data_IF_133409907439
#
_entry.id   IF_133409907439
#
_cell.length_a   1.000
_cell.length_b   1.000
_cell.length_c   1.000
_cell.angle_alpha   90.00
_cell.angle_beta   90.00
_cell.angle_gamma   90.00
#
_symmetry.space_group_name_H-M   'P 1'
#
loop_
_entity.id
_entity.type
_entity.pdbx_description
1 polymer ?
#
# COMPACT_ATOMS: atom_id res chain seq x y z
N UNK A 1 -39.67 17.28 33.16
CA UNK A 1 -39.62 17.16 32.17
C UNK A 1 -38.67 17.22 31.30
N UNK A 2 -38.27 18.99 31.42
CA UNK A 2 -36.89 19.55 30.51
C UNK A 2 -35.89 18.72 31.33
N UNK A 3 -35.36 18.42 32.33
CA UNK A 3 -33.78 17.58 33.08
C UNK A 3 -34.21 16.35 32.49
N UNK A 4 -35.22 15.77 32.41
CA UNK A 4 -34.79 14.28 32.00
C UNK A 4 -34.62 14.11 30.47
N UNK A 5 -34.80 15.04 29.72
CA UNK A 5 -34.57 15.63 28.63
C UNK A 5 -33.17 15.54 28.25
N UNK A 6 -32.45 16.62 29.13
CA UNK A 6 -31.21 17.23 28.76
C UNK A 6 -30.42 16.04 29.25
N UNK A 7 -30.55 14.86 30.51
CA UNK A 7 -29.88 13.71 30.91
C UNK A 7 -29.63 12.70 29.86
N UNK A 8 -31.00 12.40 28.91
CA UNK A 8 -31.15 11.50 27.83
C UNK A 8 -29.72 12.34 26.56
N UNK A 9 -30.20 13.56 26.51
CA UNK A 9 -29.27 14.21 25.25
C UNK A 9 -27.94 13.77 25.53
N UNK A 10 -26.97 14.39 26.80
CA UNK A 10 -25.87 14.23 27.48
C UNK A 10 -25.52 12.88 27.36
N UNK A 11 -26.20 11.95 27.86
CA UNK A 11 -25.91 10.56 27.35
C UNK A 11 -25.92 9.82 26.07
N UNK A 12 -26.89 10.40 25.24
CA UNK A 12 -26.39 10.06 23.61
C UNK A 12 -25.50 10.74 23.68
N UNK A 13 -25.08 12.00 23.59
CA UNK A 13 -23.87 12.24 23.40
C UNK A 13 -22.54 12.05 23.73
N UNK A 14 -22.51 11.35 25.25
CA UNK A 14 -21.44 10.96 25.44
C UNK A 14 -21.15 9.44 24.48
N UNK A 15 -22.05 8.65 24.34
CA UNK A 15 -22.56 7.29 23.32
C UNK A 15 -21.66 7.43 22.52
N UNK A 16 -22.20 8.71 21.60
CA UNK A 16 -21.92 9.15 20.13
C UNK A 16 -20.41 9.01 20.10
N UNK A 17 -19.71 9.84 21.21
CA UNK A 17 -18.46 10.27 21.75
C UNK A 17 -17.35 8.52 21.94
N UNK A 18 -18.28 8.10 22.61
CA UNK A 18 -17.52 6.38 23.05
C UNK A 18 -17.42 5.35 22.36
N UNK A 19 -18.00 5.62 21.10
CA UNK A 19 -17.95 5.00 20.00
C UNK A 19 -16.39 5.22 19.31
N UNK A 20 -15.22 4.42 19.46
CA UNK A 20 -14.03 4.20 18.31
C UNK A 20 -14.46 4.13 17.22
N UNK A 21 -14.12 5.12 16.26
CA UNK A 21 -14.57 5.29 14.81
C UNK A 21 -13.32 4.31 14.75
N UNK A 22 -13.81 2.69 14.62
CA UNK A 22 -12.65 2.37 14.17
C UNK A 22 -13.07 1.58 12.70
N UNK A 23 -12.64 2.24 12.03
CA UNK A 23 -12.41 1.77 10.39
C UNK A 23 -11.45 2.73 9.85
N UNK A 24 -10.58 2.36 9.95
CA UNK A 24 -8.91 2.21 8.98
C UNK A 24 -8.18 1.28 8.90
N UNK A 25 -8.90 1.15 7.71
CA UNK A 25 -8.05 -0.15 6.96
C UNK A 25 -7.43 0.69 5.77
N UNK A 26 -6.55 1.43 6.23
CA UNK A 26 -6.11 2.55 5.28
C UNK A 26 -4.93 1.88 4.45
N UNK A 27 -4.85 2.02 3.20
CA UNK A 27 -4.00 1.03 2.27
C UNK A 27 -2.61 2.34 2.45
N UNK A 28 -1.63 2.08 2.85
CA UNK A 28 -0.62 2.90 2.49
C UNK A 28 0.19 2.52 1.21
N UNK A 29 0.68 3.86 0.82
CA UNK A 29 1.75 3.53 -0.76
C UNK A 29 2.86 3.46 -0.01
N UNK A 30 3.59 2.24 -0.74
CA UNK A 30 5.17 1.37 -0.03
C UNK A 30 6.09 2.39 -0.99
N UNK A 31 5.31 2.09 -2.45
CA UNK A 31 6.50 2.56 -3.51
C UNK A 31 5.58 3.02 -4.71
N UNK A 32 5.57 4.14 -5.57
CA UNK A 32 5.33 4.87 -6.54
C UNK A 32 6.17 4.65 -7.40
N UNK A 33 6.53 3.85 -8.85
CA UNK A 33 7.03 4.32 -9.64
C UNK A 33 6.33 5.25 -10.81
N UNK A 34 5.24 5.65 -10.88
CA UNK A 34 4.65 6.36 -11.90
C UNK A 34 4.76 7.78 -11.87
N UNK A 35 5.50 7.98 -10.65
CA UNK A 35 6.03 9.63 -10.14
C UNK A 35 7.38 9.73 -10.31
N UNK A 36 8.02 8.69 -11.38
CA UNK A 36 9.79 8.89 -11.89
C UNK A 36 9.98 9.95 -12.57
N UNK A 37 10.79 10.84 -12.12
CA UNK A 37 11.14 12.45 -13.03
C UNK A 37 12.12 11.73 -14.14
N UNK A 38 11.88 12.26 -15.48
CA UNK A 38 12.38 12.16 -16.91
C UNK A 38 13.92 11.94 -16.34
N UNK A 39 14.88 12.26 -15.71
CA UNK A 39 16.21 12.90 -15.33
C UNK A 39 16.12 10.92 -14.47
N UNK A 40 15.52 10.38 -13.77
CA UNK A 40 16.27 9.33 -13.51
C UNK A 40 15.31 8.12 -14.18
N UNK A 41 14.58 8.04 -15.47
CA UNK A 41 14.74 7.30 -16.29
C UNK A 41 15.76 6.40 -16.74
N UNK A 42 15.26 5.01 -16.73
CA UNK A 42 16.38 4.57 -16.95
C UNK A 42 16.84 2.90 -16.25
N UNK A 43 17.90 2.24 -16.30
CA UNK A 43 17.99 0.96 -15.97
C UNK A 43 18.01 0.97 -14.88
N UNK A 44 17.69 -0.09 -13.87
CA UNK A 44 17.59 -0.29 -12.84
C UNK A 44 18.39 -2.04 -12.67
N UNK A 45 19.45 -2.23 -11.77
CA UNK A 45 20.32 -3.52 -11.56
C UNK A 45 18.40 -4.86 -11.49
N UNK A 46 18.83 -6.17 -12.03
CA UNK A 46 17.29 -6.64 -12.08
C UNK A 46 17.87 -7.75 -10.45
N UNK A 47 18.07 -7.48 -9.97
CA UNK A 47 18.21 -7.40 -8.14
C UNK A 47 18.35 -5.92 -7.26
N UNK A 48 17.21 -5.65 -6.76
CA UNK A 48 17.19 -3.89 -6.32
C UNK A 48 16.38 -4.06 -5.07
N UNK A 49 17.41 -3.59 -4.53
CA UNK A 49 16.39 -3.46 -2.84
C UNK A 49 16.04 -2.15 -1.99
N UNK A 50 14.81 -1.29 -2.07
CA UNK A 50 14.65 -0.67 -1.64
C UNK A 50 14.44 -0.68 -0.08
N UNK A 51 15.46 0.50 0.97
CA UNK A 51 15.42 -0.04 1.73
C UNK A 51 14.98 1.35 2.81
N UNK A 52 14.59 0.77 4.54
CA UNK A 52 13.56 1.80 4.96
C UNK A 52 12.42 2.51 4.77
N UNK A 53 11.57 1.48 4.19
CA UNK A 53 10.38 1.70 3.63
C UNK A 53 9.57 2.42 4.77
N UNK A 54 9.04 3.15 3.96
CA UNK A 54 7.85 4.34 5.31
C UNK A 54 8.76 4.86 6.65
N UNK A 55 9.88 4.77 6.64
CA UNK A 55 11.15 5.64 7.82
C UNK A 55 11.21 4.84 8.67
N UNK A 56 10.85 3.17 8.72
CA UNK A 56 11.06 2.11 9.71
C UNK A 56 12.54 1.20 9.06
N UNK A 57 13.22 1.84 10.24
CA UNK A 57 15.00 1.25 10.32
C UNK A 57 14.74 -0.32 9.80
N UNK A 58 15.35 -0.94 8.68
CA UNK A 58 15.97 -2.24 8.18
C UNK A 58 14.52 -2.91 7.68
N UNK A 59 13.18 -2.12 7.33
CA UNK A 59 11.99 -2.85 6.87
C UNK A 59 12.35 -2.48 5.10
N UNK A 60 12.54 -3.11 4.14
CA UNK A 60 13.10 -3.63 3.37
C UNK A 60 12.35 -4.50 2.08
N UNK A 61 12.24 -4.03 0.99
CA UNK A 61 12.10 -4.77 -0.15
C UNK A 61 12.68 -5.07 -1.03
N UNK A 62 12.83 -6.52 -1.56
CA UNK A 62 13.60 -6.18 -2.92
C UNK A 62 12.80 -7.09 -3.79
N UNK A 63 13.26 -6.49 -5.07
CA UNK A 63 12.67 -6.76 -6.54
C UNK A 63 13.37 -7.87 -6.84
N UNK A 64 13.40 -8.57 -7.81
CA UNK A 64 14.04 -9.84 -8.71
C UNK A 64 13.60 -9.83 -9.56
N UNK A 65 13.72 -10.16 -11.01
CA UNK A 65 13.26 -10.54 -12.04
C UNK A 65 13.51 -11.73 -12.09
N UNK A 66 12.33 -12.12 -12.62
CA UNK A 66 12.93 -13.80 -12.98
C UNK A 66 13.32 -14.62 -14.45
N UNK A 67 13.69 -13.06 -14.96
CA UNK A 67 15.06 -13.58 -16.57
C UNK A 67 15.98 -13.17 -16.01
N UNK A 68 16.76 -12.16 -15.04
CA UNK A 68 17.88 -11.78 -14.25
C UNK A 68 18.34 -10.60 -15.54
N UNK A 69 17.48 -10.38 -16.49
CA UNK A 69 17.61 -8.80 -16.65
C UNK A 69 17.45 -7.82 -15.99
N UNK A 70 17.16 -6.82 -15.95
CA UNK A 70 17.40 -5.01 -15.27
C UNK A 70 15.97 -4.85 -15.24
N UNK A 71 15.88 -4.28 -14.36
CA UNK A 71 14.63 -3.39 -14.41
C UNK A 71 14.61 -2.33 -15.28
N UNK A 72 13.34 -1.34 -15.73
CA UNK A 72 13.87 -0.02 -16.17
C UNK A 72 12.02 0.59 -15.71
N UNK A 73 13.09 1.86 -15.34
CA UNK A 73 12.23 3.22 -14.78
C UNK A 73 11.89 3.75 -16.01
N UNK A 74 10.62 3.83 -16.25
CA UNK A 74 9.87 4.33 -17.23
C UNK A 74 9.34 5.73 -16.55
N UNK A 75 9.41 6.57 -17.11
CA UNK A 75 8.38 7.92 -16.60
C UNK A 75 7.48 8.36 -16.98
N UNK A 76 6.33 8.27 -16.54
CA UNK A 76 5.43 8.38 -17.08
C UNK A 76 4.16 6.98 -17.09
N UNK A 77 5.19 6.03 -17.29
CA UNK A 77 4.15 4.64 -17.25
C UNK A 77 4.61 4.00 -15.61
N UNK A 78 6.06 3.95 -15.08
CA UNK A 78 6.39 2.39 -13.99
C UNK A 78 7.31 1.71 -14.45
N UNK A 79 7.11 0.64 -13.14
CA UNK A 79 8.97 -0.06 -13.52
C UNK A 79 8.06 -1.03 -14.43
N UNK A 80 9.11 -1.60 -15.43
CA UNK A 80 9.30 -2.25 -16.29
C UNK A 80 10.09 -3.27 -16.19
N UNK A 81 10.63 -4.44 -17.45
CA UNK A 81 11.83 -5.48 -17.18
C UNK A 81 12.17 -4.75 -18.76
N UNK A 82 13.78 -5.11 -18.91
CA UNK A 82 15.03 -4.22 -20.15
C UNK A 82 15.37 -5.49 -19.96
N UNK A 83 15.24 -6.15 -20.76
CA UNK A 83 16.30 -7.46 -21.15
C UNK A 83 17.64 -7.14 -22.12
N UNK A 84 17.71 -5.97 -22.42
CA UNK A 84 18.56 -5.58 -23.75
C UNK A 84 19.14 -4.16 -22.63
N UNK A 85 19.92 -3.67 -23.52
CA UNK A 85 21.29 -2.68 -23.07
C UNK A 85 20.53 -1.67 -23.00
N UNK A 86 19.65 -1.30 -23.98
CA UNK A 86 18.49 0.10 -23.89
C UNK A 86 17.19 -0.35 -24.17
N UNK A 87 16.53 -0.06 -23.56
CA UNK A 87 14.76 -0.53 -23.66
C UNK A 87 14.34 0.80 -23.87
N UNK A 88 14.68 2.13 -24.05
CA UNK A 88 14.22 3.54 -24.24
C UNK A 88 13.64 3.79 -25.53
N UNK A 89 13.14 3.05 -25.93
CA UNK A 89 11.54 2.54 -27.15
C UNK A 89 10.65 1.32 -26.54
N UNK A 90 9.80 1.62 -26.75
CA UNK A 90 8.55 0.95 -26.64
C UNK A 90 8.46 -0.10 -27.65
N UNK A 91 8.63 -1.32 -27.22
CA UNK A 91 7.63 -2.10 -26.68
C UNK A 91 8.76 -3.05 -25.78
N UNK A 92 9.81 -2.75 -25.43
CA UNK A 92 10.80 -3.55 -25.17
C UNK A 92 11.29 -3.11 -23.50
N UNK A 93 10.52 -2.14 -22.78
CA UNK A 93 11.05 -1.76 -21.36
C UNK A 93 9.69 -2.48 -20.28
N UNK A 94 8.45 -2.54 -21.30
CA UNK A 94 7.54 -3.34 -20.41
C UNK A 94 7.12 -4.38 -19.75
N UNK A 95 6.80 -4.79 -18.69
CA UNK A 95 6.95 -6.40 -18.29
C UNK A 95 6.12 -6.96 -19.71
N UNK A 96 7.06 -8.05 -20.19
CA UNK A 96 6.15 -9.01 -21.00
C UNK A 96 5.71 -10.51 -20.89
N UNK A 97 5.40 -11.24 -21.60
CA UNK A 97 5.24 -12.46 -21.33
C UNK A 97 6.58 -13.52 -21.12
N UNK A 98 6.29 -14.07 -20.09
CA UNK A 98 7.31 -14.96 -19.60
C UNK A 98 8.12 -14.04 -18.88
N UNK A 99 7.93 -13.15 -18.67
CA UNK A 99 8.76 -11.90 -17.71
C UNK A 99 7.92 -11.89 -16.40
N UNK A 100 8.53 -11.58 -15.33
CA UNK A 100 7.79 -11.82 -13.90
C UNK A 100 9.11 -10.55 -13.27
N UNK A 101 7.87 -10.14 -11.79
CA UNK A 101 8.93 -10.10 -10.52
C UNK A 101 8.65 -10.74 -9.01
N UNK A 102 9.66 -10.97 -8.52
CA UNK A 102 9.55 -11.64 -7.37
C UNK A 102 9.68 -10.89 -6.15
N UNK A 103 8.66 -10.46 -5.17
CA UNK A 103 9.25 -9.74 -4.23
C UNK A 103 9.57 -10.04 -3.34
N UNK A 104 10.68 -9.78 -1.79
CA UNK A 104 10.86 -10.89 -0.75
C UNK A 104 11.03 -8.76 0.11
N UNK A 105 10.24 -9.64 1.07
CA UNK A 105 10.24 -8.43 2.13
C UNK A 105 11.36 -8.88 3.20
N UNK A 106 11.84 -7.55 4.21
CA UNK A 106 12.59 -8.30 4.87
C UNK A 106 12.58 -6.84 6.25
N UNK A 107 12.76 -7.55 7.58
CA UNK A 107 13.01 -6.35 8.68
C UNK A 107 13.87 -6.96 9.71
N UNK A 108 14.82 -5.89 9.78
CA UNK A 108 16.10 -6.37 10.46
C UNK A 108 16.89 -6.93 10.08
N UNK A 109 16.77 -7.12 8.42
CA UNK A 109 17.66 -8.57 8.05
C UNK A 109 17.08 -9.78 7.81
N UNK A 110 15.91 -10.01 8.79
CA UNK A 110 15.13 -11.66 9.09
C UNK A 110 13.91 -11.15 7.20
N UNK A 111 13.87 -12.58 7.44
CA UNK A 111 12.34 -12.59 6.33
C UNK A 111 11.31 -11.94 6.57
N UNK A 112 10.25 -11.39 6.25
CA UNK A 112 8.91 -10.51 7.52
C UNK A 112 8.09 -10.79 5.81
N UNK A 113 7.25 -11.73 6.25
CA UNK A 113 5.56 -11.99 5.69
C UNK A 113 5.01 -10.31 5.76
N UNK A 114 4.52 -10.07 4.52
CA UNK A 114 3.55 -9.58 4.37
C UNK A 114 1.90 -9.56 4.57
N UNK A 115 1.28 -9.37 5.16
CA UNK A 115 -0.45 -10.13 5.27
C UNK A 115 -0.60 -9.65 4.14
N UNK A 116 -1.08 -8.43 3.64
CA UNK A 116 -2.03 -7.90 2.73
C UNK A 116 -0.75 -6.90 1.81
N UNK A 117 -0.52 -7.50 0.67
CA UNK A 117 0.01 -6.05 -0.17
C UNK A 117 -0.69 -6.13 -1.37
N UNK A 118 -1.15 -5.06 -2.00
CA UNK A 118 -1.77 -4.75 -3.10
C UNK A 118 -0.79 -4.23 -4.59
N UNK A 119 -0.59 -4.60 -5.83
CA UNK A 119 0.42 -4.29 -6.79
C UNK A 119 -1.27 -3.10 -7.79
N UNK A 120 -0.83 -2.13 -8.06
CA UNK A 120 -0.94 -1.31 -8.69
C UNK A 120 0.05 -1.67 -10.15
N UNK A 121 -0.80 -1.84 -11.28
CA UNK A 121 -0.52 -1.89 -12.52
C UNK A 121 -0.92 -0.77 -13.40
N UNK A 122 -0.38 -0.45 -14.55
CA UNK A 122 -0.78 0.71 -15.99
C UNK A 122 -0.02 0.09 -16.98
N UNK A 123 -1.10 0.43 -17.81
CA UNK A 123 -0.78 0.32 -19.29
C UNK A 123 0.15 1.44 -20.05
N UNK A 124 0.79 1.47 -21.07
CA UNK A 124 1.72 2.51 -21.79
C UNK A 124 1.09 3.28 -21.68
N UNK A 125 1.31 4.48 -21.25
CA UNK A 125 0.61 5.73 -21.97
C UNK A 125 0.30 5.85 -23.29
N UNK A 126 0.81 5.73 -24.60
CA UNK A 126 0.59 5.87 -26.53
C UNK A 126 -0.06 4.57 -26.47
N UNK A 127 -1.01 3.55 -25.65
CA UNK A 127 -1.30 2.22 -25.93
C UNK A 127 -2.62 2.59 -25.14
N UNK A 128 -3.12 3.73 -24.69
CA UNK A 128 -4.74 3.81 -24.36
C UNK A 128 -5.07 2.84 -23.06
N UNK A 129 -3.80 2.61 -21.73
CA UNK A 129 -3.88 2.07 -20.98
C UNK A 129 -3.39 0.61 -21.35
N UNK A 130 -4.22 -0.15 -19.87
CA UNK A 130 -4.17 -1.87 -19.87
C UNK A 130 -4.73 -2.78 -21.08
N UNK A 131 -4.51 -3.12 -21.97
CA UNK A 131 -5.05 -4.12 -22.70
C UNK A 131 -5.12 -5.32 -21.89
N UNK A 132 -6.30 -6.03 -21.60
CA UNK A 132 -6.38 -7.03 -20.64
C UNK A 132 -5.42 -8.30 -20.86
N UNK A 133 -4.52 -7.91 -19.71
CA UNK A 133 -3.62 -9.23 -19.47
C UNK A 133 -3.56 -9.84 -18.13
N UNK A 134 -2.77 -11.03 -18.16
CA UNK A 134 -3.18 -12.24 -17.43
C UNK A 134 -1.70 -12.35 -16.24
N UNK A 135 -2.03 -12.57 -15.26
CA UNK A 135 -0.93 -12.46 -14.76
C UNK A 135 -1.12 -13.60 -13.81
N UNK A 136 0.05 -14.66 -13.65
CA UNK A 136 0.54 -15.60 -12.26
C UNK A 136 0.89 -15.27 -11.33
N UNK A 137 0.48 -15.20 -10.41
CA UNK A 137 0.72 -14.46 -8.99
C UNK A 137 1.26 -16.22 -8.28
N UNK A 138 1.21 -17.18 -8.48
CA UNK A 138 1.75 -18.31 -7.91
C UNK A 138 1.45 -19.32 -8.68
N UNK A 139 2.16 -20.56 -9.10
CA UNK A 139 2.16 -21.94 -9.86
C UNK A 139 0.63 -22.39 -9.98
N UNK A 140 -0.01 -21.96 -11.21
CA UNK A 140 -1.75 -22.31 -11.26
C UNK A 140 -2.81 -21.14 -10.94
N UNK A 141 -2.39 -19.93 -9.99
CA UNK A 141 -3.10 -18.78 -9.54
C UNK A 141 -2.96 -17.60 -10.62
N UNK A 142 -4.22 -17.34 -11.74
CA UNK A 142 -4.17 -16.75 -12.22
C UNK A 142 -5.10 -15.09 -11.94
N UNK A 143 -4.86 -14.09 -12.27
CA UNK A 143 -5.56 -12.68 -11.92
C UNK A 143 -5.26 -12.03 -13.66
N UNK A 144 -6.68 -11.43 -13.40
CA UNK A 144 -7.05 -10.71 -14.82
C UNK A 144 -6.69 -9.23 -14.48
N UNK A 145 -5.54 -8.83 -15.10
CA UNK A 145 -5.40 -7.32 -15.14
C UNK A 145 -6.02 -6.27 -16.03
N UNK A 146 -6.98 -5.07 -16.07
CA UNK A 146 -6.91 -4.17 -16.74
C UNK A 146 -7.70 -2.68 -16.79
N UNK A 147 -7.56 -1.64 -17.13
CA UNK A 147 -8.12 -0.78 -17.41
C UNK A 147 -9.18 -0.62 -16.24
N UNK A 148 -10.18 -1.79 -16.56
CA UNK A 148 -11.33 -1.68 -15.27
C UNK A 148 -10.84 -2.16 -13.92
N UNK A 149 -9.99 -3.28 -13.71
CA UNK A 149 -8.96 -3.78 -12.49
C UNK A 149 -7.92 -3.89 -13.00
N UNK A 150 -7.36 -2.57 -12.52
CA UNK A 150 -5.38 -2.31 -12.93
C UNK A 150 -4.79 -2.79 -11.44
N UNK A 151 -5.68 -3.45 -10.60
CA UNK A 151 -4.69 -3.87 -9.42
C UNK A 151 -5.16 -5.31 -8.86
N UNK A 152 -4.57 -6.01 -8.28
CA UNK A 152 -4.56 -7.00 -7.31
C UNK A 152 -3.89 -7.27 -5.86
N UNK A 153 -4.49 -8.19 -5.15
CA UNK A 153 -3.53 -7.75 -3.96
C UNK A 153 -3.06 -9.87 -3.43
N UNK A 154 -1.83 -9.89 -3.37
CA UNK A 154 -1.33 -11.61 -2.64
C UNK A 154 -2.11 -11.27 -0.72
N UNK A 155 -2.50 -12.45 -1.26
CA UNK A 155 -2.54 -12.76 0.30
C UNK A 155 -1.51 -13.43 1.24
N UNK A 156 -1.44 -12.89 2.23
CA UNK A 156 0.03 -13.08 2.98
C UNK A 156 0.27 -14.79 3.54
N UNK A 157 0.91 -15.58 2.55
CA UNK A 157 1.30 -17.03 3.80
C UNK A 157 2.28 -17.52 3.10
N UNK A 158 3.41 -16.51 1.97
CA UNK A 158 4.93 -16.76 2.55
C UNK A 158 5.56 -15.89 2.32
N UNK A 159 7.24 -15.97 2.18
CA UNK A 159 8.15 -14.73 2.83
C UNK A 159 8.34 -13.94 1.27
N UNK A 160 7.94 -14.92 0.46
CA UNK A 160 8.60 -14.71 -1.10
C UNK A 160 7.27 -14.45 -2.08
N UNK A 161 7.28 -13.74 -2.93
CA UNK A 161 5.95 -13.27 -3.93
C UNK A 161 5.71 -13.00 -5.17
N UNK A 162 6.32 -14.55 -6.04
CA UNK A 162 6.46 -14.28 -7.23
C UNK A 162 5.41 -13.72 -8.05
N UNK A 163 5.03 -13.22 -9.04
CA UNK A 163 4.47 -13.00 -10.09
C UNK A 163 5.19 -13.24 -11.53
N UNK A 164 3.98 -13.16 -12.76
CA UNK A 164 4.65 -13.43 -14.10
C UNK A 164 3.74 -13.32 -15.11
N UNK A 165 4.09 -12.52 -16.11
CA UNK A 165 3.16 -12.32 -17.31
C UNK A 165 2.55 -13.36 -17.99
N UNK A 166 1.54 -14.00 -18.01
CA UNK A 166 1.36 -15.13 -19.30
C UNK A 166 0.31 -14.55 -20.37
N UNK A 167 -0.34 -12.84 -20.32
CA UNK A 167 -0.97 -12.70 -21.76
C UNK A 167 -0.94 -11.09 -21.49
N UNK A 168 -0.61 -10.36 -22.45
CA UNK A 168 -0.80 -8.78 -22.46
C UNK A 168 0.69 -8.72 -21.73
N UNK A 169 0.48 -7.34 -21.38
CA UNK A 169 1.71 -6.59 -21.22
C UNK A 169 1.50 -5.37 -20.06
N UNK A 170 1.96 -4.86 -19.40
CA UNK A 170 2.14 -4.26 -18.32
C UNK A 170 3.34 -3.33 -17.66
N UNK A 171 3.10 -2.32 -17.30
CA UNK A 171 4.03 -1.82 -16.08
C UNK A 171 3.62 -1.94 -14.63
N UNK A 172 4.28 -1.97 -13.42
CA UNK A 172 4.25 -1.98 -12.37
C UNK A 172 4.13 -0.63 -12.09
N UNK A 173 3.00 0.15 -11.26
CA UNK A 173 2.52 1.44 -11.48
C UNK A 173 3.60 1.80 -9.99
N UNK A 174 2.58 1.29 -8.90
CA UNK A 174 2.99 1.05 -7.61
C UNK A 174 2.55 0.22 -6.59
N UNK A 175 3.01 0.11 -5.11
CA UNK A 175 2.94 -0.76 -4.47
C UNK A 175 2.51 -0.22 -2.97
N UNK A 176 1.15 -0.98 -2.83
CA UNK A 176 0.62 -0.74 -1.14
C UNK A 176 0.31 -1.87 -0.20
N UNK A 177 0.55 -1.43 1.23
CA UNK A 177 -0.03 -1.97 2.10
C UNK A 177 -1.04 -1.85 2.91
N UNK A 178 -1.32 -3.17 3.49
CA UNK A 178 -2.35 -2.11 4.82
C UNK A 178 -1.71 -2.00 5.95
N UNK A 179 -2.19 -0.96 6.58
CA UNK A 179 -1.79 -0.20 7.73
C UNK A 179 -2.03 -0.88 8.64
N UNK A 180 -2.96 -2.06 9.13
CA UNK A 180 -3.12 -3.11 10.39
C UNK A 180 -1.74 -4.20 10.53
N UNK A 181 -0.98 -3.72 9.69
CA UNK A 181 0.35 -4.44 9.83
C UNK A 181 1.54 -3.54 10.56
N UNK A 182 1.71 -2.77 10.69
CA UNK A 182 2.52 -0.95 11.08
C UNK A 182 2.45 -1.30 12.14
N UNK A 183 4.09 -1.29 13.25
CA UNK A 183 3.47 -1.00 14.56
C UNK A 183 3.28 0.86 14.40
N UNK A 184 2.03 0.51 15.64
CA UNK A 184 0.93 1.95 15.48
C UNK A 184 2.21 3.60 15.44
N UNK A 185 2.61 3.71 14.12
CA UNK A 185 3.14 5.09 14.24
C UNK A 185 2.80 6.12 14.93
N UNK A 186 1.86 6.25 16.06
CA UNK A 186 1.19 6.88 17.35
C UNK A 186 0.11 6.27 17.47
N UNK A 187 -0.38 6.39 18.86
CA UNK A 187 -1.81 6.25 18.97
C UNK A 187 -2.15 7.59 18.70
N UNK A 188 -3.36 7.39 17.47
CA UNK A 188 -4.02 8.96 17.44
C UNK A 188 -4.36 9.84 19.06
N UNK A 189 -4.12 11.06 19.77
CA UNK A 189 -4.29 11.82 20.41
C UNK A 189 -6.04 12.14 20.73
N UNK A 190 -6.39 12.17 19.68
CA UNK A 190 -7.83 13.02 20.24
C UNK A 190 -8.93 12.04 20.72
N UNK A 191 -8.63 10.50 20.81
CA UNK A 191 -9.78 10.09 21.83
C UNK A 191 -9.38 10.40 23.23
N UNK A 192 -7.69 9.89 23.77
CA UNK A 192 -7.54 10.44 24.98
C UNK A 192 -7.68 11.86 25.35
N UNK A 193 -7.38 13.45 24.31
CA UNK A 193 -7.36 14.14 24.90
C UNK A 193 -9.37 14.53 25.06
N UNK A 194 -9.81 14.05 24.36
CA UNK A 194 -11.72 13.90 24.50
C UNK A 194 -12.64 13.46 25.63
N UNK A 195 -11.44 12.12 25.77
CA UNK A 195 -11.64 11.39 27.09
C UNK A 195 -11.36 11.96 28.51
N UNK A 196 -10.27 12.82 28.26
CA UNK A 196 -10.22 13.82 29.39
C UNK A 196 -10.51 14.90 29.91
N UNK A 197 -10.49 15.36 28.67
CA UNK A 197 -12.01 16.57 28.35
C UNK A 197 -12.88 16.43 29.08
N UNK A 198 -13.66 15.48 28.18
CA UNK A 198 -15.21 15.01 29.11
C UNK A 198 -14.76 14.72 30.73
N UNK A 199 -14.26 13.99 31.14
CA UNK A 199 -13.77 13.64 32.45
C UNK A 199 -13.62 14.81 33.38
N UNK A 200 -12.66 15.98 32.52
CA UNK A 200 -12.55 17.33 33.42
C UNK A 200 -13.96 18.33 33.02
N UNK A 201 -14.66 18.27 32.01
CA UNK A 201 -16.09 18.72 31.99
C UNK A 201 -16.91 17.61 33.27
N UNK A 202 -17.03 16.90 33.08
CA UNK A 202 -17.50 16.15 34.47
C UNK A 202 -17.76 16.65 35.53
N UNK A 203 -16.41 16.57 36.09
CA UNK A 203 -15.37 16.84 37.37
C UNK A 203 -16.22 18.12 37.59
N UNK A 204 -15.90 19.16 36.52
CA UNK A 204 -15.97 20.70 37.10
C UNK A 204 -18.13 20.93 37.38
N UNK A 205 -18.42 19.88 36.63
CA UNK A 205 -20.06 20.15 36.57
C UNK A 205 -20.68 19.75 38.12
N UNK A 206 -20.09 18.98 38.26
CA UNK A 206 -20.33 18.53 39.57
C UNK A 206 -19.76 18.94 40.93
N UNK A 207 -18.85 20.03 40.79
CA UNK A 207 -18.54 21.03 42.11
C UNK A 207 -19.41 22.00 41.70
N UNK A 208 -20.54 22.27 41.47
CA UNK A 208 -20.90 23.08 41.10
C UNK A 208 -22.59 23.05 41.85
N UNK A 209 -22.89 21.54 41.67
CA UNK A 209 -24.09 21.05 42.66
C UNK A 209 -23.62 21.15 43.93
N UNK A 210 -22.57 21.46 44.68
CA UNK A 210 -22.85 21.43 46.02
C UNK A 210 -22.21 23.35 46.44
N UNK A 211 -23.12 24.41 46.25
CA UNK A 211 -23.23 25.58 46.58
C UNK A 211 -25.06 26.16 46.75
N UNK A 212 -25.81 25.72 47.97
CA UNK A 212 -27.46 26.17 48.09
C UNK A 212 -28.04 24.91 47.96
#
# INVERSE_FOLDING_TARGET
MARILSLLKISFLTLLLSLPITANAELIKLLDFTETAEEDEGPVSGVFTFENLLGIEGFNVTFTTNTGANHWLDSGSGLGICPLDDCNNNPEDNINVGEGIIFTFTLDGSPFIVEDFTLLFVGHENEGGIVTSRVEKSPGAFVIVSNKQPMFTFLGTTDTYPMSIVSGELYLGSIWIDDSLLPPQSIPEPGNLLLFLSALCGLILSTKLKVV
#
